data_IF_871800300504
#
_entry.id   IF_871800300504
#
_cell.length_a   1.000
_cell.length_b   1.000
_cell.length_c   1.000
_cell.angle_alpha   90.00
_cell.angle_beta   90.00
_cell.angle_gamma   90.00
#
_symmetry.space_group_name_H-M   'P 1'
#
loop_
_entity.id
_entity.type
_entity.pdbx_description
1 polymer ?
#
# COMPACT_ATOMS: atom_id res chain seq x y z
N UNK A 1 -10.22 -6.25 11.77
CA UNK A 1 -11.39 -5.91 12.55
C UNK A 1 -11.02 -6.18 14.04
N UNK A 2 -10.09 -4.82 14.34
CA UNK A 2 -9.51 -4.31 15.78
C UNK A 2 -10.61 -3.27 16.14
N UNK A 3 -10.41 -2.82 17.49
CA UNK A 3 -11.55 -2.15 18.32
C UNK A 3 -11.22 -1.09 17.50
N UNK A 4 -12.22 0.00 17.48
CA UNK A 4 -12.40 1.62 16.97
C UNK A 4 -12.69 1.77 18.49
N UNK A 5 -11.65 2.82 18.93
CA UNK A 5 -11.44 3.51 20.08
C UNK A 5 -11.62 4.86 19.76
N UNK A 6 -12.38 6.04 20.28
CA UNK A 6 -12.74 7.27 20.40
C UNK A 6 -11.74 8.19 21.27
N UNK A 7 -10.44 7.42 21.69
CA UNK A 7 -9.66 7.99 22.68
C UNK A 7 -8.02 7.86 21.99
N UNK A 8 -7.28 9.11 21.58
CA UNK A 8 -6.28 9.11 20.72
C UNK A 8 -5.06 8.86 21.97
N UNK A 9 -5.35 8.08 23.59
CA UNK A 9 -4.51 7.78 24.22
C UNK A 9 -4.30 5.97 24.20
N UNK A 10 -5.65 5.83 23.51
CA UNK A 10 -5.85 4.26 23.44
C UNK A 10 -5.19 3.67 22.26
N UNK A 11 -4.63 4.74 21.58
CA UNK A 11 -3.23 4.21 20.21
C UNK A 11 -1.99 3.82 20.84
N UNK A 12 -1.75 5.03 21.90
CA UNK A 12 -0.43 4.50 22.76
C UNK A 12 -0.57 2.97 23.49
N UNK A 13 -1.38 1.93 23.70
CA UNK A 13 -1.59 1.14 23.97
C UNK A 13 -1.24 -0.03 22.87
N UNK A 14 0.12 0.50 21.96
CA UNK A 14 0.71 -0.94 21.04
C UNK A 14 1.16 -1.40 22.01
N UNK A 15 1.56 -3.20 21.77
CA UNK A 15 2.15 -3.73 22.66
C UNK A 15 3.61 -3.27 22.89
N UNK A 16 4.33 -2.43 21.95
CA UNK A 16 5.43 -1.50 22.15
C UNK A 16 5.44 -0.21 21.89
N UNK A 17 4.93 0.94 22.83
CA UNK A 17 5.25 2.05 22.73
C UNK A 17 6.15 2.70 22.07
N UNK A 18 7.36 2.22 22.76
CA UNK A 18 8.83 2.63 22.88
C UNK A 18 9.35 2.27 21.62
N UNK A 19 8.88 0.94 20.74
CA UNK A 19 9.72 1.06 19.07
C UNK A 19 9.19 1.68 18.18
N UNK A 20 7.45 2.60 18.34
CA UNK A 20 7.31 3.73 17.67
C UNK A 20 7.16 4.66 17.59
N UNK A 21 8.41 5.24 18.71
CA UNK A 21 8.72 6.78 19.40
C UNK A 21 9.00 7.57 18.36
N UNK A 22 10.39 6.92 17.64
CA UNK A 22 10.71 7.32 16.69
C UNK A 22 10.01 8.67 15.35
N UNK A 23 8.79 7.76 15.22
CA UNK A 23 7.77 8.10 14.06
C UNK A 23 6.75 9.21 14.71
N UNK A 24 7.03 9.98 16.00
CA UNK A 24 6.65 10.77 16.40
C UNK A 24 7.61 12.16 15.99
N UNK A 25 8.36 12.11 15.44
CA UNK A 25 9.87 12.86 15.59
C UNK A 25 10.33 13.46 14.34
N UNK A 26 9.20 14.72 13.52
CA UNK A 26 9.28 14.68 12.45
C UNK A 26 10.35 14.86 11.54
N UNK A 27 11.75 14.93 12.05
CA UNK A 27 13.19 15.30 11.60
C UNK A 27 13.43 13.32 10.73
N UNK A 28 12.84 12.44 11.61
CA UNK A 28 13.25 10.88 11.42
C UNK A 28 11.98 10.60 10.33
N UNK A 29 10.83 11.16 10.32
CA UNK A 29 9.69 11.05 9.50
C UNK A 29 10.15 11.74 8.03
N UNK A 30 10.57 12.41 8.08
CA UNK A 30 10.73 12.94 6.58
C UNK A 30 12.00 12.52 6.17
N UNK A 31 12.90 11.78 6.80
CA UNK A 31 14.13 11.61 6.48
C UNK A 31 13.28 10.11 5.77
N UNK A 32 12.61 8.82 6.55
CA UNK A 32 12.27 7.97 6.48
C UNK A 32 11.20 7.72 5.01
N UNK A 33 10.59 9.48 5.62
CA UNK A 33 9.90 9.15 3.69
C UNK A 33 10.90 9.37 2.80
N UNK A 34 11.55 10.54 2.81
CA UNK A 34 12.26 10.43 1.45
C UNK A 34 13.04 9.20 0.92
N UNK A 35 14.13 7.90 2.30
CA UNK A 35 14.35 6.74 2.01
C UNK A 35 13.20 6.35 0.91
N UNK A 36 11.74 6.09 1.45
CA UNK A 36 10.75 5.37 0.69
C UNK A 36 10.61 5.71 -0.88
N UNK A 37 10.47 6.68 -0.73
CA UNK A 37 10.34 7.68 -1.86
C UNK A 37 11.36 7.22 -2.85
N UNK A 38 12.69 7.00 -2.82
CA UNK A 38 14.15 6.32 -3.45
C UNK A 38 13.50 5.01 -3.77
N UNK A 39 13.30 4.34 -3.10
CA UNK A 39 13.08 2.82 -3.09
C UNK A 39 12.03 2.28 -3.80
N UNK A 40 10.94 3.37 -3.78
CA UNK A 40 9.55 3.46 -4.73
C UNK A 40 9.75 3.47 -6.15
N UNK A 41 10.61 4.74 -6.38
CA UNK A 41 11.29 4.63 -7.61
C UNK A 41 11.99 3.83 -8.28
N UNK A 42 12.98 3.24 -7.18
CA UNK A 42 13.77 1.64 -7.57
C UNK A 42 12.84 0.69 -8.13
N UNK A 43 11.91 0.46 -7.43
CA UNK A 43 10.47 -0.28 -7.32
C UNK A 43 9.63 -0.45 -8.58
N UNK A 44 9.58 0.88 -9.10
CA UNK A 44 8.89 0.84 -10.34
C UNK A 44 8.44 0.27 -11.95
N UNK A 45 10.24 -0.23 -11.89
CA UNK A 45 10.13 -1.03 -13.06
C UNK A 45 10.53 -2.50 -12.56
N UNK A 46 10.79 -3.03 -11.49
CA UNK A 46 10.94 -3.86 -10.82
C UNK A 46 9.72 -4.95 -10.43
N UNK A 47 8.87 -5.36 -10.97
CA UNK A 47 7.47 -5.89 -10.99
C UNK A 47 8.01 -7.40 -10.32
N UNK A 48 9.39 -7.93 -10.58
CA UNK A 48 9.33 -9.17 -10.25
C UNK A 48 10.23 -9.00 -8.65
N UNK A 49 10.21 -8.13 -7.98
CA UNK A 49 10.23 -8.38 -6.80
C UNK A 49 9.33 -7.57 -5.75
N UNK A 50 7.94 -8.39 -5.62
CA UNK A 50 6.88 -7.84 -5.10
C UNK A 50 6.48 -7.85 -3.81
N UNK A 51 7.58 -8.06 -3.11
CA UNK A 51 7.83 -8.04 -1.74
C UNK A 51 8.17 -6.89 -1.33
N UNK A 52 9.01 -5.96 -2.14
CA UNK A 52 9.25 -4.46 -1.44
C UNK A 52 8.27 -3.90 -1.79
N UNK A 53 7.16 -3.79 -2.92
CA UNK A 53 6.02 -3.29 -2.85
C UNK A 53 5.40 -2.83 -1.73
N UNK A 54 5.15 -4.33 -0.94
CA UNK A 54 4.67 -4.95 0.26
C UNK A 54 5.17 -4.11 1.59
N UNK A 55 6.49 -4.39 1.49
CA UNK A 55 7.09 -3.72 2.71
C UNK A 55 7.17 -2.40 2.90
N UNK A 56 7.36 -1.17 1.94
CA UNK A 56 7.14 -0.26 1.79
C UNK A 56 5.72 0.25 1.91
N UNK A 57 4.96 -0.49 1.49
CA UNK A 57 3.27 -0.18 1.51
C UNK A 57 3.21 -0.41 3.10
N UNK A 58 3.03 -1.17 3.53
CA UNK A 58 3.74 -1.40 4.96
C UNK A 58 3.74 -0.58 6.23
N UNK A 59 5.18 -0.08 5.52
CA UNK A 59 5.70 0.76 6.43
C UNK A 59 4.78 2.21 6.76
N UNK A 60 4.67 2.64 4.73
CA UNK A 60 4.05 3.85 4.74
C UNK A 60 2.71 4.16 5.27
N UNK A 61 1.92 2.53 5.49
CA UNK A 61 0.68 2.76 5.97
C UNK A 61 0.99 2.80 7.50
N UNK A 62 1.87 2.68 8.59
CA UNK A 62 2.33 2.46 10.02
C UNK A 62 2.44 4.03 9.99
N UNK A 63 3.27 4.38 9.06
CA UNK A 63 3.44 5.98 9.46
C UNK A 63 2.32 6.98 9.23
N UNK A 64 1.32 6.56 8.51
CA UNK A 64 0.66 7.11 8.17
C UNK A 64 -0.43 7.21 9.16
N UNK A 65 -0.54 5.87 9.89
CA UNK A 65 -1.56 5.75 10.85
C UNK A 65 -0.85 6.47 12.27
N UNK A 66 0.42 6.83 12.30
CA UNK A 66 1.02 7.28 13.71
C UNK A 66 1.15 8.57 14.09
N UNK A 67 1.89 9.26 12.11
CA UNK A 67 2.09 10.28 12.47
C UNK A 67 1.60 11.52 12.29
N UNK A 68 1.46 12.91 13.07
CA UNK A 68 1.14 13.61 13.20
C UNK A 68 0.15 14.64 11.78
N UNK A 69 -0.41 15.38 12.37
CA UNK A 69 -1.23 16.16 11.72
C UNK A 69 0.00 16.64 10.01
N UNK A 70 0.64 17.55 10.58
CA UNK A 70 1.58 18.52 9.39
C UNK A 70 2.33 17.49 8.45
N UNK A 71 2.52 15.81 8.61
CA UNK A 71 2.66 15.38 7.54
C UNK A 71 2.04 14.17 6.81
N UNK A 72 0.40 14.81 7.45
CA UNK A 72 -0.53 13.63 6.70
C UNK A 72 -0.52 14.06 5.00
N UNK A 73 -0.03 14.78 4.72
CA UNK A 73 -0.42 15.05 3.34
C UNK A 73 0.96 14.56 2.21
N UNK A 74 2.46 14.64 2.89
CA UNK A 74 3.10 13.96 2.33
C UNK A 74 2.73 12.56 2.27
N UNK A 75 2.55 11.69 3.66
CA UNK A 75 1.83 10.61 3.87
C UNK A 75 0.74 10.42 2.82
N UNK A 76 0.14 10.94 2.70
CA UNK A 76 -1.06 10.61 1.13
C UNK A 76 -0.42 10.36 0.11
N UNK A 77 0.40 11.15 0.06
CA UNK A 77 1.11 11.39 -1.61
C UNK A 77 2.07 10.00 -1.58
N UNK A 78 2.63 9.34 -0.52
CA UNK A 78 3.08 8.57 -0.49
C UNK A 78 2.69 6.88 -0.16
N UNK A 79 1.21 6.72 -0.33
CA UNK A 79 -0.21 5.96 -0.18
C UNK A 79 -0.43 5.85 -1.27
N UNK A 80 -1.04 7.27 -1.65
CA UNK A 80 -0.79 6.75 -3.48
C UNK A 80 -0.08 6.42 -4.86
N UNK A 81 0.91 7.09 -4.17
CA UNK A 81 2.33 6.49 -5.23
C UNK A 81 2.50 4.91 -5.19
N UNK A 82 2.80 4.01 -3.56
CA UNK A 82 2.05 2.96 -3.62
C UNK A 82 1.41 1.98 -4.43
N UNK A 83 0.04 2.60 -4.51
CA UNK A 83 -1.40 2.09 -4.79
C UNK A 83 -1.04 2.41 -6.64
N UNK A 84 -0.60 3.12 -7.13
CA UNK A 84 -0.44 3.46 -8.56
C UNK A 84 0.75 2.82 -9.04
N UNK A 85 1.59 2.41 -8.36
CA UNK A 85 2.71 1.18 -8.30
C UNK A 85 1.76 -0.01 -9.00
N UNK A 86 1.46 -0.46 -7.69
CA UNK A 86 0.68 -2.22 -8.01
C UNK A 86 -0.19 -2.03 -9.11
N UNK A 87 -1.22 -0.91 -8.86
CA UNK A 87 -2.18 -0.84 -10.23
C UNK A 87 -1.51 -0.95 -11.56
N UNK A 88 -0.71 -0.36 -11.98
CA UNK A 88 0.08 -0.47 -12.95
C UNK A 88 1.10 -2.16 -13.00
N UNK A 89 1.58 -2.50 -12.15
CA UNK A 89 2.71 -3.69 -12.08
C UNK A 89 1.25 -4.88 -12.47
N UNK A 90 -0.53 -4.80 -11.49
CA UNK A 90 -1.25 -5.61 -12.14
C UNK A 90 -1.60 -5.48 -13.78
N UNK A 91 -1.10 -4.40 -13.96
CA UNK A 91 -1.78 -3.98 -15.51
C UNK A 91 -0.74 -4.99 -16.23
N UNK A 92 0.42 -4.73 -16.36
CA UNK A 92 1.52 -5.07 -16.70
C UNK A 92 1.99 -6.61 -16.78
N UNK A 93 1.01 -7.43 -15.62
CA UNK A 93 1.15 -8.50 -15.41
C UNK A 93 0.23 -9.46 -16.08
N UNK A 94 -0.85 -8.99 -16.16
CA UNK A 94 -2.41 -9.58 -16.96
C UNK A 94 -1.96 -9.69 -18.13
N UNK A 95 -1.03 -8.20 -19.02
CA UNK A 95 -1.01 -8.20 -20.37
C UNK A 95 0.15 -9.43 -20.61
N UNK A 96 1.10 -9.65 -19.86
CA UNK A 96 2.03 -11.01 -19.77
C UNK A 96 1.29 -11.92 -19.86
N UNK A 97 0.66 -12.51 -19.29
CA UNK A 97 -0.61 -13.55 -18.87
C UNK A 97 -1.33 -13.67 -20.36
N UNK A 98 -1.77 -12.88 -21.24
CA UNK A 98 -2.94 -12.48 -21.38
C UNK A 98 -1.65 -12.85 -23.22
N UNK A 99 -0.54 -12.35 -23.19
CA UNK A 99 0.28 -12.44 -24.55
C UNK A 99 1.33 -13.81 -23.90
N UNK A 100 0.93 -14.98 -23.42
CA UNK A 100 1.83 -15.94 -22.82
C UNK A 100 1.33 -17.21 -23.88
N UNK A 101 1.93 -17.95 -23.81
CA UNK A 101 1.37 -19.73 -25.01
C UNK A 101 1.26 -20.31 -23.84
N UNK A 102 0.18 -21.15 -23.95
CA UNK A 102 -0.46 -22.06 -23.27
C UNK A 102 0.10 -23.32 -22.96
N UNK A 103 1.77 -23.11 -23.34
CA UNK A 103 2.29 -24.54 -23.06
C UNK A 103 3.30 -23.46 -21.01
N UNK A 104 2.96 -22.33 -21.02
CA UNK A 104 3.52 -22.64 -19.59
C UNK A 104 2.96 -21.94 -18.16
N UNK A 105 2.18 -23.15 -18.23
CA UNK A 105 1.00 -23.09 -17.51
C UNK A 105 1.28 -22.65 -15.97
N UNK A 106 2.82 -23.25 -15.66
CA UNK A 106 3.31 -23.18 -13.80
C UNK A 106 3.14 -21.57 -13.97
N UNK A 107 4.28 -20.60 -15.20
CA UNK A 107 4.61 -19.60 -14.83
C UNK A 107 3.64 -18.56 -14.74
N UNK A 108 2.15 -18.81 -15.68
CA UNK A 108 1.23 -17.85 -15.74
C UNK A 108 1.01 -18.41 -14.24
N UNK A 109 0.79 -19.43 -13.17
CA UNK A 109 0.72 -19.21 -11.77
C UNK A 109 0.93 -18.28 -11.54
N UNK A 110 2.39 -18.83 -11.44
CA UNK A 110 3.41 -17.95 -10.65
C UNK A 110 2.79 -16.60 -10.55
N UNK A 111 2.48 -15.98 -12.49
CA UNK A 111 2.74 -14.87 -12.30
C UNK A 111 0.89 -14.05 -11.81
N UNK A 112 0.05 -15.20 -11.45
CA UNK A 112 -1.42 -15.04 -10.68
C UNK A 112 -0.55 -14.98 -8.86
N UNK A 113 0.30 -15.26 -8.55
CA UNK A 113 -0.29 -15.64 -7.09
C UNK A 113 0.74 -14.14 -7.13
N UNK A 114 1.38 -13.65 -7.58
CA UNK A 114 2.08 -12.24 -7.64
C UNK A 114 1.14 -11.14 -8.33
N UNK A 115 0.03 -11.06 -8.88
CA UNK A 115 -1.53 -10.55 -8.73
C UNK A 115 -2.07 -9.89 -8.13
N UNK A 116 -2.15 -11.52 -7.04
CA UNK A 116 -3.20 -11.65 -5.60
C UNK A 116 -2.17 -10.65 -4.57
N UNK A 117 -0.73 -11.07 -4.27
CA UNK A 117 0.30 -10.36 -3.46
C UNK A 117 0.32 -8.78 -3.72
N UNK A 118 0.34 -8.31 -4.97
CA UNK A 118 0.23 -7.03 -5.21
C UNK A 118 -1.05 -6.30 -5.33
N UNK A 119 -2.56 -7.14 -5.08
CA UNK A 119 -4.02 -6.73 -5.02
C UNK A 119 -3.91 -6.51 -3.95
N UNK A 120 -3.28 -7.89 -2.83
CA UNK A 120 -3.75 -7.10 -1.43
C UNK A 120 -3.23 -6.20 -0.67
N UNK A 121 -2.08 -5.71 -1.48
CA UNK A 121 -1.01 -4.98 -0.86
C UNK A 121 -1.86 -3.68 -1.39
N UNK A 122 -2.10 -3.20 -2.57
CA UNK A 122 -3.07 -2.06 -2.85
C UNK A 122 -4.37 -2.05 -2.30
N UNK A 123 -4.78 -2.72 -1.78
CA UNK A 123 -6.26 -2.85 -0.96
C UNK A 123 -5.93 -2.45 0.31
N UNK A 124 -4.56 -2.92 0.88
CA UNK A 124 -4.41 -2.51 2.58
C UNK A 124 -4.31 -0.51 2.45
N UNK A 125 -4.33 0.30 1.05
CA UNK A 125 -3.98 1.42 0.66
C UNK A 125 -5.35 2.34 0.64
N UNK A 126 -6.53 1.51 0.74
CA UNK A 126 -7.79 1.55 0.75
C UNK A 126 -8.29 2.02 2.28
N UNK A 127 -7.25 1.42 3.38
CA UNK A 127 -7.84 1.49 4.77
C UNK A 127 -7.88 2.94 5.14
N UNK A 128 -7.05 3.75 4.94
CA UNK A 128 -7.08 5.32 5.09
C UNK A 128 -7.76 6.01 5.62
N UNK A 129 -8.70 5.12 4.61
CA UNK A 129 -10.62 6.17 4.50
C UNK A 129 -11.36 6.13 5.81
N UNK A 130 -11.00 5.50 7.02
CA UNK A 130 -11.75 5.43 8.43
C UNK A 130 -12.07 7.10 8.90
N UNK A 131 -12.92 6.93 9.21
CA UNK A 131 -14.16 7.90 10.05
C UNK A 131 -13.36 9.37 10.78
N UNK A 132 -12.00 9.46 10.92
CA UNK A 132 -11.40 10.20 11.89
C UNK A 132 -10.53 11.09 11.25
N UNK A 133 -10.19 11.24 10.56
CA UNK A 133 -9.08 11.23 9.28
C UNK A 133 -9.11 12.48 8.45
N UNK A 134 -10.30 12.58 7.74
CA UNK A 134 -11.11 13.33 6.50
C UNK A 134 -9.95 14.06 6.12
N UNK A 135 -8.81 13.48 5.27
CA UNK A 135 -8.21 14.07 4.23
C UNK A 135 -8.28 13.42 2.77
N UNK A 136 -9.00 12.31 2.85
CA UNK A 136 -9.04 11.97 1.47
C UNK A 136 -10.79 11.60 1.47
N UNK A 137 -11.32 11.93 0.39
CA UNK A 137 -12.72 11.29 0.13
C UNK A 137 -12.37 10.61 -0.94
N UNK A 138 -13.12 9.42 -1.18
CA UNK A 138 -12.78 8.51 -2.08
C UNK A 138 -13.12 9.15 -3.61
N UNK A 139 -12.64 9.10 -4.40
CA UNK A 139 -13.26 9.22 -6.21
C UNK A 139 -14.00 8.42 -6.76
N UNK A 140 -14.39 8.56 -7.16
CA UNK A 140 -15.49 7.20 -7.95
C UNK A 140 -14.28 6.64 -8.99
N UNK A 141 -13.66 7.33 -9.22
CA UNK A 141 -12.19 6.17 -10.05
C UNK A 141 -11.17 5.90 -8.64
N UNK A 142 -11.80 6.17 -7.59
CA UNK A 142 -10.77 5.20 -6.39
C UNK A 142 -11.48 3.87 -5.89
N UNK A 143 -12.96 3.95 -5.97
CA UNK A 143 -14.07 2.91 -5.39
C UNK A 143 -13.95 2.08 -6.81
N UNK A 144 -13.86 2.48 -8.41
CA UNK A 144 -13.61 1.35 -9.54
C UNK A 144 -12.34 0.81 -9.27
N UNK A 145 -11.66 1.25 -8.82
CA UNK A 145 -10.19 0.83 -8.63
C UNK A 145 -9.71 -0.09 -7.70
N UNK A 146 -10.66 0.32 -6.57
CA UNK A 146 -11.02 -0.86 -5.37
C UNK A 146 -11.27 -2.31 -6.12
N UNK A 147 -13.20 -1.75 -6.32
CA UNK A 147 -13.55 -2.98 -6.83
C UNK A 147 -13.09 -3.77 -8.23
N UNK A 148 -12.02 -3.24 -8.77
CA UNK A 148 -11.38 -3.84 -10.20
C UNK A 148 -10.32 -4.60 -9.39
N UNK A 149 -9.59 -3.95 -8.15
CA UNK A 149 -8.61 -4.91 -7.54
C UNK A 149 -9.22 -6.16 -6.81
N UNK A 150 -10.42 -5.74 -5.98
CA UNK A 150 -11.04 -7.24 -5.47
C UNK A 150 -11.64 -8.35 -6.22
N UNK A 151 -11.91 -8.12 -7.72
CA UNK A 151 -12.55 -8.65 -8.85
C UNK A 151 -11.32 -9.53 -9.06
N UNK A 152 -9.94 -8.69 -9.45
CA UNK A 152 -8.56 -9.11 -10.17
C UNK A 152 -8.26 -10.29 -8.70
N UNK A 153 -8.40 -10.22 -7.42
CA UNK A 153 -7.80 -10.94 -6.33
C UNK A 153 -8.81 -12.20 -7.01
N UNK A 154 -9.99 -12.26 -6.43
CA UNK A 154 -11.13 -12.90 -7.15
C UNK A 154 -11.06 -13.91 -7.86
N UNK A 155 -11.00 -13.55 -9.19
CA UNK A 155 -10.41 -14.38 -10.11
C UNK A 155 -9.02 -15.02 -10.70
N UNK A 156 -8.22 -14.77 -9.51
CA UNK A 156 -6.51 -15.33 -9.87
C UNK A 156 -6.52 -16.38 -8.55
#
# INVERSE_FOLDING_TARGET
YGPVTKDPKSLICSWCPESHQQLLEDHFVDELITRLDRHLKDCECNWQNELMLVIITVIVMRIFTICNSTRKEQMTNSVLKCRKIGEKWIELISKTIQNSSSSDSDKINALRDKIVIIGITNLLTYSIYTDSSNILVLSNQDIISLLTIATTIHDN
#
